data_IF_798367557012
#
_entry.id   IF_798367557012
#
_cell.length_a   1.000
_cell.length_b   1.000
_cell.length_c   1.000
_cell.angle_alpha   90.00
_cell.angle_beta   90.00
_cell.angle_gamma   90.00
#
_symmetry.space_group_name_H-M   'P 1'
#
loop_
_entity.id
_entity.type
_entity.pdbx_description
1 polymer ?
#
# COMPACT_ATOMS: atom_id res chain seq x y z
N UNK A 1 -28.02 2.91 -23.66
CA UNK A 1 -28.23 2.47 -22.64
C UNK A 1 -26.93 2.42 -21.45
N UNK A 2 -26.63 3.13 -20.87
CA UNK A 2 -25.05 2.89 -20.18
C UNK A 2 -25.72 1.89 -19.05
N UNK A 3 -25.36 0.82 -19.28
CA UNK A 3 -24.75 -0.03 -18.17
C UNK A 3 -24.22 0.43 -17.23
N UNK A 4 -25.33 0.57 -15.76
CA UNK A 4 -24.60 0.85 -14.20
C UNK A 4 -23.94 -0.34 -13.95
N UNK A 5 -22.47 -0.32 -14.44
CA UNK A 5 -21.79 -1.45 -13.44
C UNK A 5 -21.89 -1.49 -12.00
N UNK A 6 -22.89 -2.53 -11.97
CA UNK A 6 -22.96 -2.61 -10.20
C UNK A 6 -21.67 -2.89 -9.52
N UNK A 7 -20.79 -1.87 -9.09
CA UNK A 7 -19.94 -2.40 -8.33
C UNK A 7 -20.28 -2.75 -6.66
N UNK A 8 -19.62 -4.32 -6.63
CA UNK A 8 -19.72 -5.01 -5.46
C UNK A 8 -17.93 -5.07 -4.70
N UNK A 9 -18.38 -4.65 -3.65
CA UNK A 9 -17.53 -4.53 -2.44
C UNK A 9 -17.30 -6.22 -2.00
N UNK A 10 -16.29 -6.67 -2.13
CA UNK A 10 -15.37 -7.49 -1.04
C UNK A 10 -16.00 -7.42 0.54
N UNK A 11 -15.38 -6.51 0.61
CA UNK A 11 -15.75 -6.00 2.21
C UNK A 11 -14.45 -5.39 2.71
N UNK A 12 -14.06 -5.38 4.13
CA UNK A 12 -12.96 -4.79 4.85
C UNK A 12 -12.43 -6.42 5.11
N UNK A 13 -11.10 -6.50 4.59
CA UNK A 13 -10.22 -7.48 5.66
C UNK A 13 -10.59 -7.49 7.41
N UNK A 14 -10.51 -7.18 7.71
CA UNK A 14 -11.28 -6.79 9.29
C UNK A 14 -10.16 -5.89 9.90
N UNK A 15 -9.55 -6.03 11.69
CA UNK A 15 -8.96 -4.81 12.35
C UNK A 15 -7.21 -5.56 12.61
N UNK A 16 -7.35 -6.77 12.51
CA UNK A 16 -6.13 -7.21 12.95
C UNK A 16 -5.57 -8.00 11.75
N UNK A 17 -4.21 -8.36 11.62
CA UNK A 17 -3.13 -9.37 10.94
C UNK A 17 -4.37 -10.75 10.95
N UNK A 18 -4.87 -10.96 11.69
CA UNK A 18 -5.31 -12.80 12.30
C UNK A 18 -6.59 -12.72 11.47
N UNK A 19 -7.38 -11.67 11.92
CA UNK A 19 -8.83 -11.38 10.88
C UNK A 19 -8.40 -11.42 9.59
N UNK A 20 -7.52 -10.49 8.96
CA UNK A 20 -7.03 -10.12 7.72
C UNK A 20 -6.85 -11.77 7.31
N UNK A 21 -6.49 -12.43 7.77
CA UNK A 21 -5.98 -13.94 7.33
C UNK A 21 -6.71 -15.05 7.30
N UNK A 22 -7.46 -14.57 7.91
CA UNK A 22 -8.94 -15.44 8.49
C UNK A 22 -10.07 -15.47 7.33
N UNK A 23 -9.84 -14.01 6.81
CA UNK A 23 -10.74 -13.70 6.10
C UNK A 23 -10.22 -13.90 4.55
N UNK A 24 -8.85 -14.50 3.99
CA UNK A 24 -8.34 -14.89 3.22
C UNK A 24 -7.36 -13.60 2.39
N UNK A 25 -7.18 -12.61 2.95
CA UNK A 25 -6.99 -11.42 2.56
C UNK A 25 -5.20 -11.37 2.65
N UNK A 26 -4.65 -10.39 1.40
CA UNK A 26 -3.31 -10.79 1.58
C UNK A 26 -2.25 -9.31 1.67
N UNK A 27 -1.21 -9.30 2.45
CA UNK A 27 -1.05 -7.91 2.93
C UNK A 27 0.30 -7.71 1.57
N UNK A 28 -0.25 -6.10 1.33
CA UNK A 28 0.77 -5.23 0.28
C UNK A 28 1.13 -4.40 0.95
N UNK A 29 2.74 -4.85 0.83
CA UNK A 29 3.77 -3.90 1.59
C UNK A 29 3.74 -2.88 1.24
N UNK A 30 3.41 -2.67 -0.53
CA UNK A 30 3.65 -1.25 -1.04
C UNK A 30 2.44 -0.38 -0.89
N UNK A 31 1.30 -0.86 -0.59
CA UNK A 31 0.17 -0.13 0.15
C UNK A 31 0.32 0.11 1.77
N UNK A 32 0.99 -0.87 2.37
CA UNK A 32 1.18 -0.94 3.53
C UNK A 32 -0.30 -1.05 4.11
N UNK A 33 -1.22 -2.17 3.77
CA UNK A 33 -2.71 -2.30 3.77
C UNK A 33 -2.99 -4.20 3.50
N UNK A 34 -3.77 -4.33 4.69
CA UNK A 34 -4.49 -5.90 3.90
C UNK A 34 -5.76 -5.46 2.38
N UNK A 35 -5.49 -6.52 1.42
CA UNK A 35 -6.42 -6.15 0.51
C UNK A 35 -6.68 -7.85 0.37
N UNK A 36 -8.20 -7.77 -0.42
CA UNK A 36 -8.53 -9.20 -1.14
C UNK A 36 -7.45 -9.39 -2.20
N UNK A 37 -7.18 -11.03 -2.66
CA UNK A 37 -6.71 -11.04 -3.60
C UNK A 37 -7.04 -10.72 -5.24
N UNK A 38 -8.26 -10.41 -5.46
CA UNK A 38 -8.34 -9.53 -6.86
C UNK A 38 -7.94 -8.07 -6.37
N UNK A 39 -7.56 -7.00 -5.73
CA UNK A 39 -7.17 -6.03 -5.66
C UNK A 39 -5.60 -5.97 -5.49
N UNK A 40 -5.26 -7.17 -4.90
CA UNK A 40 -3.60 -7.17 -4.82
C UNK A 40 -2.92 -7.22 -6.47
N UNK A 41 -2.42 -6.70 -6.63
CA UNK A 41 -1.01 -6.83 -7.81
C UNK A 41 0.18 -7.01 -7.41
N UNK A 42 0.72 -8.44 -7.29
CA UNK A 42 1.81 -8.50 -6.29
C UNK A 42 2.69 -8.09 -7.31
N UNK A 43 2.80 -8.46 -8.82
CA UNK A 43 3.74 -8.17 -9.56
C UNK A 43 4.33 -6.58 -9.80
N UNK A 44 3.25 -5.62 -9.81
CA UNK A 44 3.27 -4.65 -9.77
C UNK A 44 3.61 -4.05 -8.25
N UNK A 45 3.43 -4.38 -7.14
CA UNK A 45 3.74 -4.41 -5.60
C UNK A 45 5.66 -4.62 -5.53
N UNK A 46 5.93 -5.71 -6.07
CA UNK A 46 7.25 -6.07 -6.15
C UNK A 46 8.15 -5.59 -6.97
N UNK A 47 7.81 -4.86 -7.79
CA UNK A 47 8.69 -3.88 -8.84
C UNK A 47 8.88 -2.53 -8.37
N UNK A 48 7.78 -1.93 -7.57
CA UNK A 48 8.09 -0.86 -6.90
C UNK A 48 8.65 -0.54 -5.66
N UNK A 49 8.76 -2.27 -4.96
CA UNK A 49 9.62 -2.31 -3.94
C UNK A 49 10.82 -2.83 -4.41
N UNK A 50 11.10 -2.95 -5.50
CA UNK A 50 12.46 -3.53 -5.97
C UNK A 50 12.99 -2.03 -6.86
N UNK A 51 12.50 -1.39 -6.99
CA UNK A 51 12.73 -0.14 -7.73
C UNK A 51 14.20 0.71 -6.55
N UNK A 52 13.59 0.89 -5.27
CA UNK A 52 15.04 0.94 -4.13
C UNK A 52 15.53 0.27 -3.13
N UNK A 53 16.75 -0.09 -2.66
CA UNK A 53 16.83 -0.72 -1.77
C UNK A 53 16.52 -0.07 -0.03
N UNK A 54 15.40 -0.35 0.03
CA UNK A 54 14.12 0.26 1.33
C UNK A 54 14.74 -0.90 2.40
N UNK A 55 14.90 -0.47 3.82
CA UNK A 55 15.12 -1.05 4.28
C UNK A 55 13.97 -1.15 5.69
N UNK A 56 13.87 -1.81 6.11
CA UNK A 56 12.81 -1.79 7.45
C UNK A 56 12.86 -1.81 8.75
N UNK A 57 12.52 -1.20 9.57
CA UNK A 57 12.89 -1.60 11.36
C UNK A 57 11.35 -1.72 12.08
N UNK A 58 11.73 -1.80 12.77
CA UNK A 58 10.43 -2.43 14.01
C UNK A 58 10.73 -0.72 15.08
N UNK A 59 11.52 0.17 14.90
CA UNK A 59 12.14 1.47 15.86
C UNK A 59 12.44 2.67 14.77
N UNK A 60 11.89 3.35 15.00
CA UNK A 60 11.60 4.99 14.33
C UNK A 60 13.66 5.72 14.24
N UNK A 61 14.29 4.61 15.21
CA UNK A 61 15.68 5.06 15.50
C UNK A 61 16.59 4.07 14.58
N UNK A 62 15.89 3.44 13.78
CA UNK A 62 16.25 2.34 12.58
C UNK A 62 17.60 1.65 13.26
N UNK A 63 17.33 1.23 14.45
CA UNK A 63 18.44 0.36 15.10
C UNK A 63 17.62 -1.30 14.97
N UNK A 64 16.48 -1.79 14.80
CA UNK A 64 15.81 -2.94 14.72
C UNK A 64 15.25 -3.13 13.47
N UNK A 65 16.43 -4.13 12.75
CA UNK A 65 15.81 -3.86 11.41
C UNK A 65 14.75 -5.13 11.22
N UNK A 66 13.95 -4.94 9.99
CA UNK A 66 13.23 -6.02 9.84
C UNK A 66 13.54 -6.35 8.15
N UNK A 67 13.78 -7.71 8.03
CA UNK A 67 13.51 -8.21 6.82
C UNK A 67 12.34 -7.76 5.89
N UNK A 68 12.40 -7.56 4.16
CA UNK A 68 11.56 -7.59 3.35
C UNK A 68 10.61 -8.31 3.92
N UNK A 69 10.93 -9.79 4.12
CA UNK A 69 10.20 -11.28 4.06
C UNK A 69 9.56 -11.14 5.72
N UNK A 70 9.87 -10.40 6.40
CA UNK A 70 8.96 -9.89 7.95
C UNK A 70 8.40 -8.79 7.58
N UNK A 71 8.35 -7.79 6.75
CA UNK A 71 7.73 -6.69 6.20
C UNK A 71 6.72 -7.17 6.25
N UNK A 72 6.71 -7.96 5.10
CA UNK A 72 5.62 -8.54 4.08
C UNK A 72 4.29 -9.23 4.44
N UNK A 73 4.60 -10.08 6.02
CA UNK A 73 3.60 -10.69 6.85
C UNK A 73 2.77 -9.50 7.45
N UNK A 74 3.00 -8.46 7.60
CA UNK A 74 1.93 -7.03 7.87
C UNK A 74 1.47 -7.80 9.64
N UNK A 75 2.63 -8.25 10.17
CA UNK A 75 2.15 -8.48 11.76
C UNK A 75 2.38 -7.20 12.78
N UNK A 76 3.21 -6.20 12.26
CA UNK A 76 3.77 -5.16 12.98
C UNK A 76 2.70 -3.76 12.81
N UNK A 77 2.40 -3.30 13.69
CA UNK A 77 1.35 -2.07 13.71
C UNK A 77 2.08 -1.01 13.24
N UNK A 78 3.55 -0.77 13.05
CA UNK A 78 4.07 -0.06 12.60
C UNK A 78 5.07 -0.78 12.34
N UNK A 79 5.49 -0.01 10.84
CA UNK A 79 7.31 -0.20 10.22
C UNK A 79 7.70 1.05 10.00
N UNK A 80 8.74 0.97 10.20
CA UNK A 80 9.60 2.03 10.01
C UNK A 80 10.42 2.13 8.10
N UNK A 81 10.16 2.98 7.64
CA UNK A 81 10.88 2.48 5.99
C UNK A 81 11.62 3.82 5.61
N UNK A 82 12.78 3.73 4.40
CA UNK A 82 13.25 5.10 4.04
C UNK A 82 12.27 6.12 3.87
N UNK A 83 12.89 7.31 3.65
CA UNK A 83 11.91 8.61 3.66
C UNK A 83 11.17 8.26 1.95
N UNK A 84 12.21 8.09 1.10
CA UNK A 84 11.64 7.71 -0.36
C UNK A 84 10.75 6.70 -0.51
N UNK A 85 10.54 5.97 0.68
CA UNK A 85 9.42 4.83 0.18
C UNK A 85 7.62 5.31 0.13
N UNK A 86 7.60 6.73 1.00
CA UNK A 86 6.50 7.84 0.85
C UNK A 86 5.88 7.95 -0.91
N UNK A 87 7.06 8.50 -1.62
CA UNK A 87 7.00 9.03 -3.06
C UNK A 87 6.95 8.15 -3.72
N UNK A 88 7.39 6.37 -3.69
CA UNK A 88 7.86 5.59 -4.63
C UNK A 88 6.08 4.99 -4.01
N UNK A 89 5.54 5.03 -2.61
CA UNK A 89 4.21 4.15 -2.52
C UNK A 89 2.59 5.40 -2.81
N UNK A 90 3.18 6.26 -3.69
CA UNK A 90 2.74 7.82 -4.11
C UNK A 90 2.24 7.72 -5.61
N UNK A 91 3.48 7.09 -6.14
CA UNK A 91 3.61 7.08 -7.65
C UNK A 91 3.33 5.31 -7.72
N UNK A 92 2.26 4.59 -6.72
CA UNK A 92 2.28 2.87 -6.70
C UNK A 92 0.72 3.46 -6.76
N UNK A 93 0.31 4.17 -6.18
CA UNK A 93 -0.81 3.96 -6.27
C UNK A 93 -1.69 4.83 -7.54
N UNK A 94 -1.09 5.63 -9.06
CA UNK A 94 -1.08 5.79 -10.04
C UNK A 94 -1.05 4.54 -11.04
N UNK A 95 -0.07 3.64 -10.66
CA UNK A 95 0.30 2.39 -11.25
C UNK A 95 -0.92 1.66 -11.01
N UNK A 96 -1.48 1.40 -10.41
CA UNK A 96 -2.51 0.29 -9.57
C UNK A 96 -3.65 1.25 -10.18
N UNK A 97 -4.30 2.42 -10.65
CA UNK A 97 -5.29 2.97 -11.22
C UNK A 97 -4.98 2.57 -12.62
N UNK A 98 -3.89 3.09 -13.40
CA UNK A 98 -2.94 2.18 -14.78
C UNK A 98 -3.16 0.45 -14.81
N UNK A 99 -2.95 0.03 -14.10
CA UNK A 99 -3.26 -1.54 -14.25
C UNK A 99 -4.50 -2.41 -14.22
N UNK A 100 -5.62 -1.53 -13.41
CA UNK A 100 -7.06 -1.45 -13.42
C UNK A 100 -7.56 -1.48 -14.23
N UNK A 101 -7.17 -0.21 -15.08
CA UNK A 101 -8.18 -0.41 -16.61
C UNK A 101 -7.58 -1.09 -17.50
N UNK A 102 -6.80 -2.11 -17.33
CA UNK A 102 -6.00 -3.05 -18.49
C UNK A 102 -6.76 -4.95 -17.63
N UNK A 103 -7.45 -4.43 -16.62
CA UNK A 103 -8.01 -5.86 -16.22
C UNK A 103 -10.05 -5.84 -16.70
N UNK A 104 -10.18 -7.06 -16.58
CA UNK A 104 -11.91 -7.41 -16.68
C UNK A 104 -12.04 -8.51 -15.56
N UNK A 105 -12.99 -8.44 -14.88
CA UNK A 105 -13.44 -6.88 -14.79
C UNK A 105 -12.67 -5.99 -13.48
N UNK A 106 -12.80 -4.70 -13.78
CA UNK A 106 -12.20 -3.65 -13.26
C UNK A 106 -12.57 -3.68 -11.84
N UNK A 107 -11.05 -3.94 -10.71
CA UNK A 107 -11.03 -4.00 -9.35
C UNK A 107 -10.14 -2.89 -8.71
N UNK A 108 -9.93 -2.34 -7.67
CA UNK A 108 -9.51 -1.49 -7.41
C UNK A 108 -9.76 -0.66 -5.74
N UNK A 109 -8.97 -1.52 -4.91
CA UNK A 109 -9.07 -0.52 -3.51
C UNK A 109 -9.43 0.49 -3.41
N UNK A 110 -10.13 0.85 -2.11
CA UNK A 110 -10.34 2.18 -1.51
C UNK A 110 -9.76 3.44 -1.76
N UNK A 111 -8.47 2.97 -1.02
CA UNK A 111 -7.31 4.20 -0.99
C UNK A 111 -6.69 4.50 -2.01
N UNK A 112 -6.74 4.03 -3.29
CA UNK A 112 -6.34 3.87 -4.76
C UNK A 112 -7.68 4.68 -5.69
N UNK A 113 -8.83 4.67 -5.21
CA UNK A 113 -9.94 5.16 -5.68
C UNK A 113 -10.13 6.58 -4.56
N UNK A 114 -9.72 6.93 -3.99
CA UNK A 114 -10.02 7.82 -3.27
C UNK A 114 -9.39 9.05 -3.94
N UNK A 115 -10.02 10.05 -3.97
CA UNK A 115 -9.91 11.30 -4.53
C UNK A 115 -8.77 12.36 -3.86
N UNK A 116 -9.09 12.59 -2.18
CA UNK A 116 -8.48 12.74 -1.60
C UNK A 116 -6.86 12.46 -1.32
N UNK A 117 -6.69 11.13 -1.17
CA UNK A 117 -5.38 10.15 -1.41
C UNK A 117 -5.10 10.63 -2.59
N UNK A 118 -5.29 10.45 -3.56
CA UNK A 118 -4.96 10.68 -5.03
C UNK A 118 -4.29 11.67 -4.71
N UNK A 119 -4.17 12.78 -4.49
CA UNK A 119 -4.58 14.45 -4.78
C UNK A 119 -3.35 14.69 -4.02
N UNK A 120 -3.42 14.23 -2.59
CA UNK A 120 -2.03 13.97 -1.55
C UNK A 120 -0.88 13.15 -2.37
N UNK A 121 -1.15 11.93 -2.96
CA UNK A 121 -0.15 11.46 -3.64
C UNK A 121 0.53 12.68 -5.11
N UNK A 122 -0.24 13.15 -5.48
CA UNK A 122 -0.21 14.11 -7.07
C UNK A 122 0.98 15.10 -6.13
N UNK A 123 0.58 15.75 -5.44
CA UNK A 123 1.08 16.85 -4.16
C UNK A 123 2.28 16.29 -3.64
N UNK A 124 2.52 15.23 -3.50
CA UNK A 124 3.85 14.41 -2.94
C UNK A 124 5.15 14.72 -3.61
N UNK A 125 4.38 13.57 -4.99
CA UNK A 125 5.18 13.09 -6.00
C UNK A 125 5.65 14.87 -6.79
N UNK A 126 5.59 15.59 -6.98
CA UNK A 126 5.35 16.82 -7.67
C UNK A 126 6.02 17.70 -6.86
N UNK A 127 6.26 17.70 -5.53
CA UNK A 127 6.77 18.37 -4.27
C UNK A 127 7.47 17.83 -3.51
N UNK A 128 8.33 17.01 -3.59
CA UNK A 128 8.82 16.80 -2.31
C UNK A 128 9.56 17.16 -1.44
N UNK A 129 9.35 16.74 0.38
CA UNK A 129 10.20 16.96 0.94
C UNK A 129 10.96 16.25 1.13
N UNK A 130 12.51 16.93 0.78
CA UNK A 130 13.82 16.54 0.71
C UNK A 130 14.41 15.93 2.22
N UNK A 131 14.13 16.96 3.41
CA UNK A 131 14.45 16.66 4.43
C UNK A 131 14.18 15.22 5.07
N UNK A 132 12.65 15.19 4.95
CA UNK A 132 12.07 13.60 4.72
C UNK A 132 12.44 12.43 3.82
N UNK A 133 12.63 13.12 2.46
CA UNK A 133 13.76 11.79 1.24
C UNK A 133 14.78 11.69 2.14
N UNK A 134 15.92 12.07 3.00
CA UNK A 134 17.13 11.95 3.13
C UNK A 134 16.98 11.00 4.11
N UNK A 135 15.82 10.72 4.73
CA UNK A 135 15.76 9.91 6.59
C UNK A 135 15.73 8.59 6.24
N UNK A 136 16.82 7.44 6.86
CA UNK A 136 16.72 5.63 6.97
C UNK A 136 15.15 5.57 7.38
N UNK A 137 14.27 6.34 8.43
CA UNK A 137 13.09 5.82 8.68
C UNK A 137 11.81 7.39 9.01
N UNK A 138 12.14 7.56 7.71
CA UNK A 138 11.36 9.34 7.04
C UNK A 138 10.01 8.48 6.72
N UNK A 139 9.85 7.63 6.86
CA UNK A 139 8.04 7.16 6.23
C UNK A 139 7.80 6.10 7.50
N UNK A 140 6.73 6.42 8.41
CA UNK A 140 5.84 5.29 9.37
C UNK A 140 4.80 4.50 8.26
N UNK A 141 4.75 3.44 8.38
CA UNK A 141 3.35 2.81 7.79
C UNK A 141 2.82 2.15 8.62
N UNK A 142 1.81 2.27 8.65
CA UNK A 142 0.22 2.26 9.73
C UNK A 142 -0.57 0.66 9.33
N UNK A 143 0.58 -0.23 9.28
CA UNK A 143 0.28 -1.80 8.69
C UNK A 143 -1.28 -2.34 9.15
N UNK A 144 -1.69 -2.10 10.42
CA UNK A 144 -2.62 -3.08 10.57
C UNK A 144 -3.96 -2.24 11.42
N UNK A 145 -4.27 -1.25 10.48
CA UNK A 145 -5.56 -0.23 10.56
C UNK A 145 -5.90 0.03 8.99
N UNK A 146 -5.21 0.06 8.37
CA UNK A 146 -5.54 0.51 6.81
C UNK A 146 -6.67 -0.27 6.21
N UNK A 147 -7.87 0.03 6.27
CA UNK A 147 -8.79 -1.13 6.34
C UNK A 147 -9.42 -0.27 4.22
N UNK A 148 -8.55 -1.35 3.55
CA UNK A 148 -8.87 -1.36 2.34
C UNK A 148 -9.97 -2.28 1.71
N UNK A 149 -10.94 -1.06 1.20
CA UNK A 149 -12.28 -2.15 0.95
C UNK A 149 -11.94 -2.58 -0.75
N UNK A 150 -12.67 -3.72 -1.39
CA UNK A 150 -12.08 -4.24 -3.05
C UNK A 150 -13.08 -4.22 -3.68
N UNK A 151 -13.33 -3.07 -4.57
CA UNK A 151 -14.67 -2.94 -5.34
C UNK A 151 -14.13 -3.57 -6.62
#
# INVERSE_FOLDING_TARGET
LSAHTTSSSMGECGRTSEQARQNGCVFDLMMSGWVHPPCYNQELSDRFLSENNFAFFWDQDGLKPLTEAEARLGNHKFIYTNGTFHYQHCAYIWAKQISARKRSPFVLDSQSRSIEHVEHCIQRVGNPNITQVALQTGTRLHVSTWRLDCI
#
